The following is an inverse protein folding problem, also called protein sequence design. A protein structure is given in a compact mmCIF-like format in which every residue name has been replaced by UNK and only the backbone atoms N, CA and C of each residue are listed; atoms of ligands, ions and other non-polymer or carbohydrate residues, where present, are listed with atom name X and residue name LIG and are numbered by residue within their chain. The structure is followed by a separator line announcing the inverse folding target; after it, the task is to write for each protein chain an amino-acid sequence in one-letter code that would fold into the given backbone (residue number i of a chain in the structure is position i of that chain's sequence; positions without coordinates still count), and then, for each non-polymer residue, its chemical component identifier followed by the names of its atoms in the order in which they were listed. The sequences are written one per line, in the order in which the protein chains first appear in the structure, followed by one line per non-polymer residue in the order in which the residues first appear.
data_IF_368869556939
#
_entry.id   IF_368869556939
#
_cell.length_a   1.000
_cell.length_b   1.000
_cell.length_c   1.000
_cell.angle_alpha   90.00
_cell.angle_beta   90.00
_cell.angle_gamma   90.00
#
_symmetry.space_group_name_H-M   'P 1'
#
loop_
_entity.id
_entity.type
_entity.pdbx_description
1 polymer ?
#
# COMPACT_ATOMS: atom_id res chain seq x y z
N UNK A 1 14.01 0.99 2.91
CA UNK A 1 13.40 1.73 2.73
C UNK A 1 13.58 3.63 2.78
N UNK A 2 14.13 3.78 4.13
CA UNK A 2 14.52 5.28 4.42
C UNK A 2 15.64 6.03 3.36
N UNK A 3 16.18 5.23 3.11
CA UNK A 3 17.32 5.80 1.98
C UNK A 3 16.62 5.86 0.30
N UNK A 4 15.50 5.05 0.22
CA UNK A 4 14.93 4.67 -0.99
C UNK A 4 13.88 6.20 -0.99
N UNK A 5 13.41 6.32 -0.17
CA UNK A 5 12.31 7.49 -0.07
C UNK A 5 12.31 8.97 0.82
N UNK A 6 13.58 9.18 1.11
CA UNK A 6 14.05 10.48 1.64
C UNK A 6 13.43 11.22 2.53
N UNK A 7 12.23 11.61 2.09
CA UNK A 7 11.37 11.77 3.20
C UNK A 7 10.16 11.19 3.21
N UNK A 8 8.91 11.61 4.65
CA UNK A 8 7.55 11.01 4.08
C UNK A 8 6.81 11.16 3.05
N UNK A 9 6.54 9.43 2.64
CA UNK A 9 5.90 9.03 1.66
C UNK A 9 4.89 10.57 1.02
N UNK A 10 3.95 10.76 1.85
CA UNK A 10 2.66 11.64 2.06
C UNK A 10 3.09 13.19 1.19
N UNK A 11 2.23 13.12 -0.04
CA UNK A 11 2.03 14.34 -0.60
C UNK A 11 2.35 15.66 -0.10
N UNK A 12 3.78 16.45 -0.27
CA UNK A 12 3.96 17.22 -0.01
C UNK A 12 4.47 17.61 1.61
N UNK A 13 5.08 16.12 2.14
CA UNK A 13 5.78 16.43 3.51
C UNK A 13 7.20 16.47 3.03
N UNK A 14 7.96 16.97 3.66
CA UNK A 14 8.86 17.10 3.43
C UNK A 14 9.87 16.76 5.09
N UNK A 15 9.03 16.04 5.70
CA UNK A 15 9.60 15.64 6.84
C UNK A 15 10.86 14.20 6.73
N UNK A 16 12.02 14.21 7.18
CA UNK A 16 13.31 13.65 6.63
C UNK A 16 13.09 11.60 7.06
N UNK A 17 12.68 10.81 6.26
CA UNK A 17 12.74 9.88 6.12
C UNK A 17 13.59 9.02 7.16
N UNK A 18 14.64 9.14 7.60
CA UNK A 18 15.70 9.37 8.61
C UNK A 18 15.02 8.66 10.29
N UNK A 19 13.82 10.24 10.26
CA UNK A 19 13.27 10.26 11.69
C UNK A 19 12.07 9.33 11.72
N UNK A 20 11.91 9.00 10.40
CA UNK A 20 10.28 8.71 9.81
C UNK A 20 10.05 7.02 10.71
N UNK A 21 8.58 6.78 10.78
CA UNK A 21 8.64 5.25 10.89
C UNK A 21 8.29 4.30 9.72
N UNK A 22 8.92 3.91 9.33
CA UNK A 22 8.32 2.67 8.73
C UNK A 22 7.51 1.83 8.58
N UNK A 23 6.59 2.25 7.66
CA UNK A 23 5.03 1.35 7.68
C UNK A 23 4.57 0.59 7.02
N UNK A 24 3.65 -0.34 6.49
CA UNK A 24 3.69 -1.00 5.92
C UNK A 24 2.05 -0.33 4.78
N UNK A 25 1.97 -1.01 3.45
CA UNK A 25 1.31 -0.74 2.68
C UNK A 25 0.23 -1.38 2.55
N UNK A 26 0.00 -2.51 2.46
CA UNK A 26 -0.72 -3.58 3.40
C UNK A 26 -0.65 -3.94 4.53
N UNK A 27 -1.27 -3.90 5.84
CA UNK A 27 -1.09 -4.41 7.35
C UNK A 27 -0.63 -5.40 7.29
N UNK A 28 1.21 -5.56 8.21
CA UNK A 28 0.97 -7.09 8.14
C UNK A 28 -0.20 -7.71 9.44
N UNK A 29 -0.05 -8.88 8.94
CA UNK A 29 -0.90 -9.38 10.08
C UNK A 29 -0.26 -10.46 10.93
N UNK A 30 -0.18 -10.26 12.13
CA UNK A 30 0.26 -10.91 13.18
C UNK A 30 0.18 -12.05 13.34
N UNK A 31 -1.47 -12.71 13.34
CA UNK A 31 -2.33 -13.66 13.42
C UNK A 31 -1.68 -14.76 11.92
N UNK A 32 -2.42 -14.36 11.23
CA UNK A 32 -1.70 -15.16 9.67
C UNK A 32 -0.98 -13.56 8.85
N UNK A 33 0.30 -14.29 9.10
CA UNK A 33 1.65 -13.54 8.18
C UNK A 33 1.30 -13.47 6.77
N UNK A 34 1.18 -15.03 6.56
CA UNK A 34 0.92 -15.35 4.75
C UNK A 34 -0.40 -14.46 4.43
N UNK A 35 -1.56 -14.07 4.96
CA UNK A 35 -2.88 -13.57 4.55
C UNK A 35 -2.67 -11.75 4.68
N UNK A 36 -1.70 -11.01 5.07
CA UNK A 36 -0.83 -10.04 5.49
C UNK A 36 -0.20 -9.60 4.67
N UNK A 37 0.35 -8.20 4.52
CA UNK A 37 1.01 -7.61 3.48
C UNK A 37 2.61 -8.15 4.07
N UNK A 38 3.21 -8.47 3.20
CA UNK A 38 4.85 -8.92 3.50
C UNK A 38 5.63 -7.37 3.86
N UNK A 39 6.58 -8.19 4.89
CA UNK A 39 7.59 -7.21 5.62
C UNK A 39 8.71 -7.47 4.04
N UNK A 40 8.32 -6.13 3.22
CA UNK A 40 9.24 -6.62 2.04
C UNK A 40 9.25 -4.59 1.27
N UNK A 41 10.24 -4.75 0.80
CA UNK A 41 10.86 -2.74 0.41
C UNK A 41 9.81 -2.25 -1.07
N UNK A 42 9.18 -3.78 -1.32
CA UNK A 42 8.10 -3.10 -2.31
C UNK A 42 6.54 -2.82 -1.99
N UNK A 43 6.59 -3.12 -0.31
CA UNK A 43 5.51 -3.19 0.50
C UNK A 43 5.30 -1.95 1.79
N UNK A 44 6.60 -1.82 1.57
CA UNK A 44 7.07 -0.43 2.81
C UNK A 44 7.10 0.90 2.55
N UNK A 45 7.09 1.92 3.07
CA UNK A 45 7.36 2.94 3.03
C UNK A 45 7.82 3.97 3.93
N UNK A 46 8.41 5.10 4.30
CA UNK A 46 8.46 6.09 5.19
C UNK A 46 7.19 6.84 5.21
N UNK A 47 6.39 7.20 6.78
CA UNK A 47 5.99 7.78 6.67
C UNK A 47 6.23 8.60 7.93
N UNK A 48 6.33 10.11 8.86
CA UNK A 48 6.24 10.83 9.77
C UNK A 48 5.38 10.24 10.68
N UNK A 49 5.50 10.66 12.07
CA UNK A 49 4.52 9.98 12.92
C UNK A 49 3.22 11.03 12.76
N UNK A 50 2.76 12.19 12.11
CA UNK A 50 1.45 12.57 12.03
C UNK A 50 1.20 11.78 10.87
N UNK A 51 1.72 11.21 9.82
CA UNK A 51 1.02 10.58 8.56
C UNK A 51 0.73 9.21 8.85
N UNK A 52 1.86 8.23 10.04
CA UNK A 52 1.66 7.00 9.97
C UNK A 52 0.13 7.19 10.94
N UNK A 53 -0.22 7.89 12.00
CA UNK A 53 -1.31 8.24 12.79
C UNK A 53 -2.74 8.67 12.30
N UNK A 54 -2.35 9.22 11.06
CA UNK A 54 -3.57 9.55 9.67
C UNK A 54 -3.80 8.13 9.16
N UNK A 55 -3.07 7.30 8.78
CA UNK A 55 -3.53 6.08 8.10
C UNK A 55 -4.12 5.16 9.05
N UNK A 56 -3.54 4.95 10.21
CA UNK A 56 -3.75 3.87 11.19
C UNK A 56 -4.81 4.10 12.11
N UNK A 57 -5.58 5.94 11.64
CA UNK A 57 -7.24 6.26 12.22
C UNK A 57 -7.98 6.99 12.41
N UNK A 58 -7.45 7.58 10.42
CA UNK A 58 -8.18 8.48 9.36
C UNK A 58 -8.83 8.07 8.08
N UNK A 59 -8.93 6.65 8.76
CA UNK A 59 -9.25 6.34 7.23
C UNK A 59 -8.28 6.95 5.80
N UNK A 60 -7.38 6.98 6.21
CA UNK A 60 -6.59 7.47 4.78
C UNK A 60 -5.92 6.02 4.52
N UNK A 61 -5.52 5.73 3.30
CA UNK A 61 -5.08 4.54 2.62
C UNK A 61 -4.14 5.41 1.87
N UNK A 62 -2.93 4.07 1.76
CA UNK A 62 -1.81 4.50 0.34
C UNK A 62 -2.10 2.74 -0.40
N UNK A 63 -1.03 3.38 -1.34
CA UNK A 63 -0.69 2.14 -2.19
C UNK A 63 0.59 2.57 -2.69
N UNK A 64 1.50 1.53 -3.24
CA UNK A 64 2.41 1.43 -3.83
C UNK A 64 2.77 0.67 -4.87
N UNK A 65 3.36 1.12 -5.93
CA UNK A 65 3.54 0.39 -7.11
C UNK A 65 4.88 0.71 -7.66
N UNK A 66 5.28 -0.10 -8.68
CA UNK A 66 6.78 0.66 -9.30
C UNK A 66 6.13 0.54 -10.74
N UNK A 67 6.67 2.28 -11.49
CA UNK A 67 5.84 2.16 -12.80
C UNK A 67 6.91 1.67 -13.81
N UNK A 68 6.14 2.12 -15.17
CA UNK A 68 7.11 1.72 -16.07
C UNK A 68 8.65 2.31 -16.20
N UNK A 69 9.09 3.16 -15.89
CA UNK A 69 10.19 3.61 -15.77
C UNK A 69 10.84 2.58 -14.44
N UNK A 70 10.69 1.95 -13.77
CA UNK A 70 11.41 1.12 -12.86
C UNK A 70 11.10 1.96 -11.41
N UNK A 71 10.47 2.99 -11.17
CA UNK A 71 10.30 3.84 -9.89
C UNK A 71 9.17 3.81 -9.12
N UNK A 72 9.93 3.41 -7.85
CA UNK A 72 8.55 3.38 -7.22
C UNK A 72 7.65 4.66 -6.60
N UNK A 73 6.67 4.37 -6.79
CA UNK A 73 5.46 5.48 -6.97
C UNK A 73 4.16 5.00 -5.34
N UNK A 74 4.15 5.90 -5.10
CA UNK A 74 2.79 6.22 -4.09
C UNK A 74 1.79 7.14 -4.16
N UNK A 75 0.35 6.31 -4.30
CA UNK A 75 -0.48 7.17 -4.24
C UNK A 75 -1.12 7.48 -3.03
N UNK A 76 -1.63 8.43 -2.48
CA UNK A 76 -2.50 8.39 -1.41
C UNK A 76 -4.10 8.82 -1.66
N UNK A 77 -4.93 8.33 -1.04
CA UNK A 77 -6.43 8.23 -1.15
C UNK A 77 -7.15 8.83 0.56
N UNK A 78 -7.74 9.74 0.49
CA UNK A 78 -8.34 10.30 1.40
C UNK A 78 -10.06 9.85 1.76
N UNK A 79 -10.08 9.98 2.67
CA UNK A 79 -11.56 9.44 3.20
C UNK A 79 -12.80 9.74 2.50
N UNK A 80 -12.17 10.76 1.51
CA UNK A 80 -13.31 11.06 0.67
C UNK A 80 -13.42 10.67 -0.51
N UNK A 81 -12.37 9.38 -0.96
CA UNK A 81 -11.60 8.95 -1.97
C UNK A 81 -10.81 9.59 -2.87
N UNK A 82 -10.40 10.69 -3.22
CA UNK A 82 -9.45 10.90 -4.09
C UNK A 82 -8.00 10.55 -3.95
N UNK A 83 -7.50 10.56 -5.43
CA UNK A 83 -6.66 9.74 -5.35
C UNK A 83 -5.65 11.22 -5.44
N UNK A 84 -4.35 10.90 -4.91
CA UNK A 84 -3.38 12.16 -4.88
C UNK A 84 -2.10 11.58 -4.77
N UNK A 85 -1.38 11.60 -6.36
CA UNK A 85 -0.22 11.29 -6.24
C UNK A 85 0.59 11.36 -4.69
N UNK A 86 1.25 10.51 -4.79
CA UNK A 86 2.43 10.64 -3.43
C UNK A 86 3.79 11.80 -3.24
N UNK A 87 5.00 11.94 -2.69
CA UNK A 87 6.07 12.16 -3.16
C UNK A 87 5.78 11.82 -4.61
N UNK A 88 6.76 13.18 -5.76
CA UNK A 88 6.56 13.05 -6.72
C UNK A 88 8.42 12.72 -6.99
N UNK A 89 9.10 12.73 -6.42
CA UNK A 89 10.17 12.46 -6.08
C UNK A 89 11.00 11.18 -5.24
N UNK A 90 11.58 10.58 -5.34
CA UNK A 90 12.21 9.96 -4.08
C UNK A 90 13.91 9.57 -4.30
N UNK A 91 14.55 9.07 -3.83
CA UNK A 91 16.23 9.13 -3.63
C UNK A 91 16.92 8.59 -5.19
N UNK A 92 15.67 7.35 -5.46
CA UNK A 92 16.32 6.78 -6.65
C UNK A 92 16.20 7.79 -7.60
N UNK A 93 15.58 9.07 -7.89
CA UNK A 93 15.73 9.67 -9.03
C UNK A 93 17.33 10.40 -8.86
N UNK A 94 17.55 11.20 -7.97
CA UNK A 94 19.08 11.78 -7.67
C UNK A 94 20.05 10.67 -7.46
N UNK A 95 19.88 9.30 -6.97
CA UNK A 95 20.75 8.10 -7.40
C UNK A 95 20.18 7.10 -7.40
N UNK A 96 20.42 7.20 -8.92
CA UNK A 96 19.78 6.04 -9.53
C UNK A 96 20.51 4.58 -9.50
N UNK A 97 21.85 4.63 -9.04
CA UNK A 97 22.55 3.29 -8.01
C UNK A 97 21.79 2.70 -7.47
N UNK A 98 20.44 3.56 -6.31
CA UNK A 98 19.63 2.66 -5.36
C UNK A 98 18.52 1.69 -6.17
N UNK A 99 18.32 1.63 -7.42
CA UNK A 99 17.52 0.75 -7.61
C UNK A 99 18.47 -0.60 -8.41
N UNK A 100 19.63 -0.31 -7.74
CA UNK A 100 20.22 -1.91 -7.72
C UNK A 100 20.20 -2.80 -6.72
N UNK A 101 20.15 -2.33 -5.52
CA UNK A 101 19.83 -3.09 -4.43
C UNK A 101 19.11 -4.17 -4.34
N UNK A 102 18.74 -5.34 -4.06
CA UNK A 102 18.20 -6.25 -3.97
C UNK A 102 18.02 -7.16 -2.60
N UNK A 103 16.63 -6.71 -2.34
CA UNK A 103 16.38 -7.53 -0.91
C UNK A 103 16.58 -9.13 -1.19
N UNK A 104 17.04 -9.26 0.09
CA UNK A 104 16.91 -11.17 0.25
C UNK A 104 16.53 -11.56 1.41
N UNK A 105 15.10 -11.80 1.75
CA UNK A 105 14.79 -12.50 2.66
C UNK A 105 15.57 -13.35 3.78
N UNK A 106 15.68 -13.01 5.31
CA UNK A 106 16.71 -13.62 5.92
C UNK A 106 16.46 -14.84 5.86
N UNK A 107 17.60 -15.94 5.91
CA UNK A 107 17.53 -17.80 5.86
C UNK A 107 16.51 -17.74 7.15
N UNK A 108 15.49 -18.83 6.88
CA UNK A 108 14.94 -19.08 8.58
C UNK A 108 15.97 -20.19 8.92
N UNK A 109 16.71 -19.56 9.82
CA UNK A 109 17.24 -20.73 10.77
C UNK A 109 16.46 -21.60 11.38
N UNK A 110 16.48 -22.90 10.81
CA UNK A 110 15.57 -23.69 10.78
C UNK A 110 15.20 -23.85 12.49
N UNK A 111 14.56 -24.29 12.34
CA UNK A 111 13.72 -24.42 14.58
C UNK A 111 14.47 -25.54 14.92
N UNK A 112 14.94 -24.51 15.63
CA UNK A 112 15.64 -25.14 17.15
C UNK A 112 14.51 -25.39 18.09
N UNK A 113 14.29 -26.57 17.71
CA UNK A 113 12.71 -27.15 18.88
C UNK A 113 13.28 -26.75 20.33
N UNK A 114 13.06 -26.15 20.66
CA UNK A 114 13.63 -25.73 22.25
C UNK A 114 12.65 -26.28 23.38
N UNK A 115 12.64 -27.24 23.33
CA UNK A 115 11.56 -28.38 24.38
C UNK A 115 12.20 -27.84 26.14
N UNK A 116 11.63 -26.48 26.20
CA UNK A 116 11.69 -26.20 27.03
C UNK A 116 10.63 -24.80 27.66
N UNK A 117 9.76 -25.54 28.97
CA UNK A 117 8.97 -24.61 29.82
C UNK A 117 6.99 -23.82 28.79
N UNK A 118 5.87 -24.58 29.16
CA UNK A 118 4.81 -24.04 29.57
C UNK A 118 5.09 -22.98 30.38
N UNK A 119 4.42 -21.89 30.08
CA UNK A 119 4.58 -20.52 30.32
C UNK A 119 3.08 -19.76 30.26
N UNK A 120 2.36 -19.54 31.04
CA UNK A 120 0.52 -19.61 31.18
C UNK A 120 0.48 -18.44 29.86
N UNK A 121 -0.49 -18.85 29.28
CA UNK A 121 -1.09 -17.82 28.65
C UNK A 121 -1.61 -16.45 29.06
N UNK A 122 -1.48 -15.79 28.23
CA UNK A 122 -2.12 -14.00 28.42
C UNK A 122 -3.46 -13.89 28.52
N UNK A 123 -3.86 -13.12 29.12
CA UNK A 123 -5.85 -13.02 28.89
C UNK A 123 -5.98 -12.39 27.75
N UNK A 124 -6.72 -12.71 26.39
CA UNK A 124 -7.38 -11.97 25.58
C UNK A 124 -7.58 -10.63 25.67
N UNK A 125 -6.85 -9.65 24.66
CA UNK A 125 -7.33 -8.33 24.48
C UNK A 125 -8.12 -8.70 23.22
N UNK A 126 -9.17 -7.55 23.89
CA UNK A 126 -10.24 -8.10 22.84
C UNK A 126 -10.27 -7.49 21.61
N UNK A 127 -10.19 -8.03 20.20
CA UNK A 127 -10.09 -7.60 18.94
C UNK A 127 -11.34 -6.36 18.80
N UNK A 128 -11.07 -5.11 18.20
CA UNK A 128 -12.51 -4.75 17.82
C UNK A 128 -13.02 -5.15 16.63
N UNK A 129 -13.86 -5.50 16.73
CA UNK A 129 -15.28 -6.00 15.65
C UNK A 129 -15.01 -5.62 14.59
N UNK A 130 -14.62 -5.92 13.22
CA UNK A 130 -14.82 -5.48 11.84
C UNK A 130 -16.25 -4.64 11.86
N UNK A 131 -16.21 -3.66 11.02
CA UNK A 131 -17.21 -2.66 10.41
C UNK A 131 -18.87 -3.78 10.15
N UNK A 132 -19.66 -3.41 10.53
CA UNK A 132 -20.65 -4.50 10.46
C UNK A 132 -21.21 -3.63 8.71
N UNK A 133 -21.26 -4.65 7.90
CA UNK A 133 -21.74 -4.51 6.86
C UNK A 133 -23.15 -4.30 6.92
N UNK A 134 -23.48 -3.09 6.85
CA UNK A 134 -24.96 -2.36 6.81
C UNK A 134 -25.69 -3.21 5.05
N UNK A 135 -26.19 -4.26 5.32
CA UNK A 135 -27.18 -4.75 4.00
C UNK A 135 -28.48 -3.65 3.92
N UNK A 136 -27.94 -2.66 3.15
CA UNK A 136 -29.20 -2.05 1.95
C UNK A 136 -30.03 -2.96 1.13
N UNK A 137 -30.44 -3.75 1.31
CA UNK A 137 -30.78 -4.49 -0.13
C UNK A 137 -30.75 -3.18 -1.32
N UNK A 138 -30.31 -3.27 -2.62
CA UNK A 138 -30.54 -2.36 -3.82
C UNK A 138 -31.76 -2.75 -3.99
N UNK A 139 -32.43 -2.75 -4.57
CA UNK A 139 -33.74 -3.02 -5.52
C UNK A 139 -33.26 -3.00 -6.82
N UNK A 140 -33.41 -4.00 -7.59
CA UNK A 140 -32.73 -4.08 -9.04
C UNK A 140 -33.49 -2.71 -10.13
N UNK A 141 -32.39 -2.06 -10.10
CA UNK A 141 -32.85 -1.22 -11.54
C UNK A 141 -32.46 -1.49 -12.63
N UNK A 142 -33.90 -1.75 -13.54
CA UNK A 142 -34.20 -2.09 -15.13
C UNK A 142 -33.17 -1.42 -16.13
N UNK A 143 -32.82 -2.16 -17.29
CA UNK A 143 -31.48 -1.38 -18.50
C UNK A 143 -32.37 -0.57 -18.83
N UNK A 144 -31.61 0.74 -18.77
CA UNK A 144 -32.36 1.73 -19.63
C UNK A 144 -31.21 1.50 -21.18
N UNK A 145 -32.42 1.33 -21.97
CA UNK A 145 -32.21 1.13 -23.28
C UNK A 145 -31.60 2.87 -23.89
N UNK A 146 -30.61 2.64 -24.59
CA UNK A 146 -29.48 3.49 -25.08
C UNK A 146 -29.00 3.21 -26.51
N UNK A 147 -29.58 3.87 -28.08
CA UNK A 147 -28.94 3.08 -28.82
C UNK A 147 -27.93 4.20 -29.20
N UNK A 148 -26.76 2.85 -29.37
CA UNK A 148 -25.67 3.30 -30.08
C UNK A 148 -25.20 3.68 -31.90
N UNK A 149 -25.72 4.85 -32.21
CA UNK A 149 -26.02 4.91 -33.62
C UNK A 149 -24.60 4.98 -34.11
N UNK A 150 -24.11 3.59 -34.95
CA UNK A 150 -23.10 3.58 -35.68
C UNK A 150 -22.62 4.53 -36.77
N UNK A 151 -21.57 5.08 -36.46
CA UNK A 151 -20.92 6.06 -37.92
C UNK A 151 -19.75 5.32 -38.96
N UNK A 152 -20.19 5.17 -39.70
CA UNK A 152 -19.03 3.97 -40.90
C UNK A 152 -18.33 5.11 -40.98
N UNK A 153 -16.46 4.62 -41.53
CA UNK A 153 -15.62 5.45 -41.47
C UNK A 153 -15.95 4.85 -43.32
N UNK A 154 -15.17 6.08 -44.17
CA UNK A 154 -15.04 5.99 -46.14
C UNK A 154 -13.21 5.26 -45.86
N UNK A 155 -13.56 4.46 -45.96
CA UNK A 155 -12.18 3.84 -46.98
C UNK A 155 -11.26 4.59 -48.15
N UNK A 156 -10.32 5.29 -47.76
CA UNK A 156 -9.41 5.78 -49.30
C UNK A 156 -8.88 4.68 -49.56
N UNK A 157 -8.52 3.74 -50.44
CA UNK A 157 -7.75 3.06 -51.65
C UNK A 157 -6.54 3.89 -52.01
N UNK A 158 -5.79 2.79 -52.05
CA UNK A 158 -4.08 3.25 -52.48
C UNK A 158 -4.08 3.55 -54.09
N UNK A 159 -3.86 4.74 -54.77
CA UNK A 159 -2.86 4.56 -55.70
C UNK A 159 -1.44 5.10 -55.92
#
# INVERSE_FOLDING_TARGET
MRIRDGYCTAPGCDRPAFTAEVDHVVEYDHHDPEAGGPTHPDWLNAKCKFHHLLKTFGDWTDDQHIDTDGHTRTTWITPERIAIAGAAENNQDVFPGLGRYRWHAPEVLGTAVDSRSESTAPSPVASRPAPSASTNAAEPNAPATGECASTSTPSVGRA
#
